data_IF_367266195139
#
_entry.id   IF_367266195139
#
_cell.length_a   1.000
_cell.length_b   1.000
_cell.length_c   1.000
_cell.angle_alpha   90.00
_cell.angle_beta   90.00
_cell.angle_gamma   90.00
#
_symmetry.space_group_name_H-M   'P 1'
#
loop_
_entity.id
_entity.type
_entity.pdbx_description
1 polymer ?
#
# COMPACT_ATOMS: atom_id res chain seq x y z
N UNK A 1 -12.28 20.54 17.74
CA UNK A 1 -11.48 19.18 16.99
C UNK A 1 -10.98 19.21 15.99
N UNK A 2 -10.20 18.14 15.92
CA UNK A 2 -9.01 17.81 14.57
C UNK A 2 -9.88 17.70 13.85
N UNK A 3 -11.18 17.39 13.62
CA UNK A 3 -11.78 17.69 12.18
C UNK A 3 -11.93 18.91 12.02
N UNK A 4 -12.84 19.90 12.33
CA UNK A 4 -12.57 21.38 12.34
C UNK A 4 -11.66 21.93 12.08
N UNK A 5 -10.19 21.51 12.48
CA UNK A 5 -8.88 21.98 11.87
C UNK A 5 -8.68 21.38 10.39
N UNK A 6 -9.37 20.47 10.36
CA UNK A 6 -8.68 19.70 9.03
C UNK A 6 -10.24 20.61 7.76
N UNK A 7 -11.63 20.95 8.33
CA UNK A 7 -12.03 21.66 7.37
C UNK A 7 -11.51 23.05 7.26
N UNK A 8 -10.74 23.51 7.82
CA UNK A 8 -10.11 24.76 8.26
C UNK A 8 -9.27 24.94 6.97
N UNK A 9 -8.19 23.94 7.29
CA UNK A 9 -7.03 23.62 6.70
C UNK A 9 -7.41 23.42 4.76
N UNK A 10 -8.36 22.65 4.85
CA UNK A 10 -9.40 22.37 3.35
C UNK A 10 -9.64 23.78 2.57
N UNK A 11 -9.52 23.57 1.24
CA UNK A 11 -10.16 24.43 0.83
C UNK A 11 -9.97 24.21 -0.88
N UNK A 12 -9.98 25.40 -1.89
CA UNK A 12 -10.19 25.69 -3.45
C UNK A 12 -8.77 25.26 -3.55
N UNK A 13 -8.10 24.36 -4.49
CA UNK A 13 -6.93 24.49 -5.00
C UNK A 13 -5.91 25.62 -5.68
N UNK A 14 -4.97 26.29 -5.09
CA UNK A 14 -4.38 26.95 -5.26
C UNK A 14 -4.92 28.59 -4.62
N UNK A 15 -5.72 28.06 -3.36
CA UNK A 15 -6.09 29.44 -2.17
C UNK A 15 -5.31 29.42 -1.52
N UNK A 16 -5.05 30.33 -0.82
CA UNK A 16 -3.48 30.21 0.57
C UNK A 16 -4.81 30.35 1.76
N UNK A 17 -3.44 29.38 2.47
CA UNK A 17 -3.83 29.42 4.22
C UNK A 17 -2.96 30.18 4.88
N UNK A 18 -2.80 31.23 6.27
CA UNK A 18 -2.36 31.80 7.05
C UNK A 18 -2.19 30.79 8.14
N UNK A 19 -1.22 29.89 8.58
CA UNK A 19 -1.20 29.36 9.59
C UNK A 19 -0.27 29.94 11.04
N UNK A 20 -0.79 30.17 11.60
CA UNK A 20 0.17 30.45 12.90
C UNK A 20 0.59 29.33 13.38
N UNK A 21 2.18 29.04 13.32
CA UNK A 21 2.52 27.71 14.42
C UNK A 21 3.75 28.43 15.31
N UNK A 22 2.81 27.97 16.77
CA UNK A 22 3.83 28.04 17.89
C UNK A 22 4.88 26.57 17.99
N UNK A 23 6.16 26.77 17.68
CA UNK A 23 7.15 26.13 18.11
C UNK A 23 8.19 26.45 19.29
N UNK A 24 8.23 25.21 20.07
CA UNK A 24 9.47 25.22 20.99
C UNK A 24 11.26 25.65 20.36
N UNK A 25 11.28 26.37 21.44
CA UNK A 25 12.29 27.32 20.79
C UNK A 25 12.34 28.33 20.21
N UNK A 26 11.16 28.54 19.62
CA UNK A 26 10.77 30.27 18.96
C UNK A 26 10.51 31.31 20.06
N UNK A 27 11.36 32.12 20.26
CA UNK A 27 10.30 33.21 20.95
C UNK A 27 9.16 33.97 20.34
N UNK A 28 8.75 33.94 19.35
CA UNK A 28 7.13 34.39 18.67
C UNK A 28 6.55 33.05 17.63
N UNK A 29 5.00 33.32 17.95
CA UNK A 29 4.56 32.68 16.36
C UNK A 29 4.84 32.55 15.54
N UNK A 30 5.26 31.56 14.47
CA UNK A 30 5.71 31.81 13.20
C UNK A 30 4.59 32.09 12.25
N UNK A 31 4.33 33.13 11.75
CA UNK A 31 3.20 32.95 10.57
C UNK A 31 3.85 32.47 9.16
N UNK A 32 3.02 31.18 8.52
CA UNK A 32 3.43 30.75 7.59
C UNK A 32 1.90 30.49 6.40
N UNK A 33 2.58 30.89 5.37
CA UNK A 33 1.59 31.22 4.35
C UNK A 33 1.39 29.78 3.32
N UNK A 34 0.63 28.78 3.23
CA UNK A 34 0.73 27.46 2.44
C UNK A 34 -0.34 28.19 1.49
N UNK A 35 0.34 27.92 0.06
CA UNK A 35 -0.76 27.32 -1.13
C UNK A 35 -1.53 25.94 -0.90
N UNK A 36 -2.84 25.80 -0.88
CA UNK A 36 -3.73 24.98 -1.18
C UNK A 36 -3.16 23.99 -2.58
N UNK A 37 -2.89 22.82 -2.68
CA UNK A 37 -3.04 21.61 -4.12
C UNK A 37 -3.64 20.51 -3.40
N UNK A 38 -3.50 19.74 -4.48
CA UNK A 38 -3.74 18.43 -3.84
C UNK A 38 -2.58 17.61 -4.01
N UNK A 39 -2.44 17.30 -2.47
CA UNK A 39 -1.36 16.45 -2.38
C UNK A 39 -1.25 14.94 -2.35
N UNK A 40 -0.09 14.68 -3.13
CA UNK A 40 -0.64 13.23 -3.78
C UNK A 40 0.81 12.64 -2.93
N UNK A 41 0.35 11.50 -1.82
CA UNK A 41 0.90 10.85 -1.24
C UNK A 41 1.84 9.44 -2.10
N UNK A 42 2.78 9.87 -1.96
CA UNK A 42 3.43 8.46 -2.87
C UNK A 42 3.10 7.34 -1.61
N UNK A 43 1.92 6.34 -1.91
CA UNK A 43 2.40 5.04 -1.11
C UNK A 43 3.38 4.04 -1.54
N UNK A 44 4.10 4.08 -2.83
CA UNK A 44 5.03 2.99 -2.64
C UNK A 44 6.09 3.88 -3.37
N UNK A 45 7.30 3.45 -2.74
CA UNK A 45 8.77 4.10 -2.80
C UNK A 45 9.80 2.74 -3.11
N UNK A 46 10.73 2.97 -4.03
CA UNK A 46 11.42 2.13 -4.44
C UNK A 46 12.92 2.41 -4.38
N UNK A 47 13.77 1.66 -3.74
CA UNK A 47 15.55 1.54 -3.96
C UNK A 47 16.66 0.73 -3.96
N UNK A 48 17.48 0.23 -4.76
CA UNK A 48 18.53 -0.01 -4.62
C UNK A 48 18.88 0.17 -2.57
N UNK A 49 19.07 -1.45 -2.50
CA UNK A 49 19.58 -1.29 -0.81
C UNK A 49 21.37 -1.24 -1.18
N UNK A 50 21.66 -2.43 -2.27
CA UNK A 50 23.15 -2.64 -2.16
C UNK A 50 22.82 -3.36 -3.50
N UNK A 51 23.88 -3.79 -4.36
CA UNK A 51 24.02 -4.34 -5.90
C UNK A 51 23.41 -5.48 -5.70
N UNK A 52 22.63 -5.54 -6.54
CA UNK A 52 21.69 -6.86 -6.95
C UNK A 52 20.25 -7.19 -5.75
N UNK A 53 20.02 -5.99 -4.94
CA UNK A 53 18.87 -6.18 -3.54
C UNK A 53 18.18 -4.82 -4.01
N UNK A 54 16.76 -5.09 -4.44
CA UNK A 54 15.70 -4.37 -4.48
C UNK A 54 15.26 -4.20 -3.34
N UNK A 55 14.58 -3.23 -2.75
CA UNK A 55 13.68 -2.40 -1.74
C UNK A 55 12.70 -1.96 -2.63
N UNK A 56 11.34 -2.00 -2.41
CA UNK A 56 9.90 -1.62 -2.23
C UNK A 56 8.96 -1.74 -0.88
N UNK A 57 8.99 -0.21 -0.52
CA UNK A 57 7.78 -0.01 0.13
C UNK A 57 6.56 0.56 -0.05
N UNK A 58 5.20 -0.52 0.60
CA UNK A 58 4.08 0.30 0.41
C UNK A 58 3.33 0.61 1.48
N UNK A 59 2.95 2.08 1.77
CA UNK A 59 2.60 2.29 2.73
C UNK A 59 0.91 2.49 2.92
N UNK A 60 0.27 2.26 2.21
CA UNK A 60 -1.32 2.18 1.90
C UNK A 60 -1.59 1.24 0.65
N UNK A 61 -2.55 0.50 0.24
CA UNK A 61 -3.08 0.60 -0.98
C UNK A 61 -4.39 1.62 -1.46
N UNK A 62 -3.73 1.99 -2.47
CA UNK A 62 -4.48 2.79 -3.54
C UNK A 62 -5.00 2.35 -4.59
N UNK A 63 -5.72 2.62 -5.16
CA UNK A 63 -6.12 2.31 -6.98
C UNK A 63 -4.74 2.48 -8.06
N UNK A 64 -4.02 3.08 -7.57
CA UNK A 64 -2.62 3.12 -8.37
C UNK A 64 -1.68 2.01 -8.17
N UNK A 65 -2.05 1.33 -6.83
CA UNK A 65 -0.77 0.72 -6.33
C UNK A 65 -0.09 -0.44 -6.82
N UNK A 66 -0.66 -0.94 -7.72
CA UNK A 66 -0.31 -2.37 -8.55
C UNK A 66 0.42 -1.38 -9.64
N UNK A 67 -0.03 -0.62 -10.41
CA UNK A 67 0.69 0.06 -11.57
C UNK A 67 2.15 1.03 -11.17
N UNK A 68 2.10 1.58 -9.30
CA UNK A 68 2.96 1.86 -9.32
C UNK A 68 4.63 0.74 -8.94
N UNK A 69 4.09 -0.51 -8.19
CA UNK A 69 4.44 -1.25 -7.79
C UNK A 69 5.27 -1.79 -9.11
N UNK A 70 4.64 -2.19 -10.31
CA UNK A 70 4.86 -2.73 -11.55
C UNK A 70 6.63 -1.70 -12.13
N UNK A 71 5.74 -0.62 -11.85
CA UNK A 71 7.15 0.49 -12.59
C UNK A 71 8.36 0.44 -11.27
N UNK A 72 7.97 0.24 -9.88
CA UNK A 72 9.43 -0.02 -9.33
C UNK A 72 9.85 -1.08 -9.31
N UNK A 73 9.64 -2.52 -9.60
CA UNK A 73 10.26 -3.75 -10.24
C UNK A 73 11.37 -3.38 -11.59
N UNK A 74 10.43 -2.87 -12.27
CA UNK A 74 10.94 -2.06 -13.67
C UNK A 74 12.32 -1.67 -13.75
N UNK A 75 12.23 -0.73 -12.55
CA UNK A 75 12.96 0.88 -12.13
C UNK A 75 13.96 0.01 -11.12
N UNK A 76 13.82 -1.29 -10.64
CA UNK A 76 14.98 -1.83 -10.03
C UNK A 76 15.61 -2.53 -10.63
N UNK A 77 15.12 -3.51 -11.62
CA UNK A 77 15.31 -4.23 -12.87
C UNK A 77 16.50 -3.90 -13.43
N UNK A 78 16.30 -2.48 -14.34
CA UNK A 78 17.27 -1.79 -15.05
C UNK A 78 18.56 -0.99 -13.76
N UNK A 79 18.28 -0.67 -13.11
CA UNK A 79 19.24 -0.22 -12.23
C UNK A 79 20.07 -1.25 -11.79
N UNK A 80 19.46 -2.67 -11.49
CA UNK A 80 20.26 -3.89 -11.38
C UNK A 80 20.81 -4.28 -12.48
N UNK A 81 20.55 -3.42 -13.84
CA UNK A 81 21.21 -4.09 -14.86
C UNK A 81 20.87 -5.59 -15.44
N UNK A 82 19.55 -5.77 -14.87
CA UNK A 82 18.28 -7.12 -15.01
C UNK A 82 19.30 -8.18 -14.20
N UNK A 83 20.07 -7.52 -12.95
CA UNK A 83 20.39 -8.61 -12.93
C UNK A 83 20.47 -8.57 -10.86
N UNK A 84 19.18 -9.01 -10.84
CA UNK A 84 18.19 -8.62 -9.32
C UNK A 84 18.64 -9.77 -8.49
N UNK A 85 19.24 -10.06 -7.65
CA UNK A 85 19.44 -11.25 -6.70
C UNK A 85 18.03 -11.49 -5.52
N UNK A 86 17.39 -10.03 -5.44
CA UNK A 86 16.70 -10.33 -3.92
C UNK A 86 15.78 -9.15 -3.66
N UNK A 87 14.58 -9.33 -2.96
CA UNK A 87 13.50 -8.25 -3.18
C UNK A 87 13.49 -8.12 -1.96
N UNK A 88 12.99 -6.82 -1.57
CA UNK A 88 12.76 -6.73 0.20
C UNK A 88 11.36 -5.75 0.38
N UNK A 89 10.20 -6.20 0.15
CA UNK A 89 9.03 -5.97 0.00
C UNK A 89 8.44 -5.45 1.47
N UNK A 90 8.40 -4.48 1.32
CA UNK A 90 7.90 -3.45 3.54
C UNK A 90 6.96 -3.06 3.20
N UNK A 91 5.98 -3.75 3.99
CA UNK A 91 4.32 -3.26 4.25
C UNK A 91 4.29 -3.21 6.07
N UNK A 92 5.57 -3.00 6.39
CA UNK A 92 5.30 -2.48 8.36
C UNK A 92 4.72 -0.96 8.12
N UNK A 93 3.60 -0.91 9.28
CA UNK A 93 2.53 -0.07 9.12
C UNK A 93 1.53 0.75 8.16
N UNK A 94 1.35 -0.56 7.34
CA UNK A 94 0.70 -0.50 6.09
C UNK A 94 -0.75 -1.02 6.99
N UNK A 95 -2.07 0.09 6.66
CA UNK A 95 -3.30 -0.58 7.23
C UNK A 95 -3.71 -1.36 6.50
N UNK A 96 -3.41 -1.37 5.39
CA UNK A 96 -3.96 -2.18 3.72
C UNK A 96 -4.79 -1.17 2.78
N UNK A 97 -5.75 -0.80 2.36
CA UNK A 97 -6.36 -0.36 1.48
C UNK A 97 -7.47 -0.72 0.88
N UNK A 98 -7.16 -0.65 -0.36
CA UNK A 98 -8.23 -1.04 -1.65
C UNK A 98 -7.79 -2.81 -2.25
N UNK A 99 -8.82 -3.46 -1.87
CA UNK A 99 -8.70 -5.35 -2.21
C UNK A 99 -7.95 -5.05 -3.48
N UNK A 100 -8.59 -4.44 -4.34
CA UNK A 100 -7.91 -4.78 -5.54
C UNK A 100 -7.07 -4.74 -5.90
N UNK A 101 -5.91 -3.37 -5.03
CA UNK A 101 -4.37 -3.42 -4.88
C UNK A 101 -3.89 -4.60 -4.34
N UNK A 102 -4.18 -4.69 -3.19
CA UNK A 102 -3.58 -5.81 -3.13
C UNK A 102 -3.49 -7.43 -3.89
N UNK A 103 -4.67 -7.69 -4.38
CA UNK A 103 -4.81 -8.63 -5.77
C UNK A 103 -3.50 -8.56 -6.35
N UNK A 104 -4.11 -6.99 -7.27
CA UNK A 104 -2.76 -6.92 -8.44
C UNK A 104 -0.93 -6.59 -7.72
N UNK A 105 -1.00 -6.39 -6.30
CA UNK A 105 0.50 -6.66 -6.26
C UNK A 105 0.65 -8.05 -6.00
N UNK A 106 -0.38 -8.90 -5.53
CA UNK A 106 -0.19 -10.43 -5.25
C UNK A 106 0.51 -10.69 -6.81
N UNK A 107 -0.63 -10.66 -7.69
CA UNK A 107 -0.38 -10.83 -9.08
C UNK A 107 1.28 -10.70 -9.75
N UNK A 108 1.33 -9.47 -9.53
CA UNK A 108 2.88 -9.41 -9.91
C UNK A 108 3.84 -10.31 -9.51
N UNK A 109 3.75 -11.03 -8.84
CA UNK A 109 4.83 -12.10 -7.89
C UNK A 109 4.55 -13.73 -7.66
N UNK A 110 3.01 -14.16 -8.50
CA UNK A 110 2.84 -15.50 -8.02
C UNK A 110 2.69 -15.78 -9.83
N UNK A 111 2.43 -17.20 -10.27
CA UNK A 111 2.16 -17.78 -11.23
C UNK A 111 0.52 -17.59 -11.58
N UNK A 112 0.39 -17.60 -12.57
CA UNK A 112 -1.32 -17.65 -13.24
C UNK A 112 -1.67 -18.86 -12.63
N UNK A 113 -3.12 -18.43 -12.21
CA UNK A 113 -4.64 -19.27 -11.52
C UNK A 113 -3.87 -19.74 -9.94
N UNK A 114 -2.74 -19.50 -9.27
CA UNK A 114 -1.94 -19.35 -7.74
C UNK A 114 -3.76 -18.39 -7.19
N UNK A 115 -3.92 -19.13 -6.20
CA UNK A 115 -5.00 -18.03 -5.55
C UNK A 115 -4.73 -17.20 -4.71
N UNK A 116 -5.08 -15.91 -4.72
CA UNK A 116 -4.63 -14.60 -4.05
C UNK A 116 -5.57 -14.61 -2.55
N UNK A 117 -6.75 -14.32 -2.72
CA UNK A 117 -7.55 -14.23 -2.01
C UNK A 117 -8.68 -14.90 -1.82
N UNK A 118 -9.63 -15.08 -1.21
CA UNK A 118 -11.49 -15.55 -1.39
C UNK A 118 -12.32 -14.75 -0.44
N UNK A 119 -13.36 -14.38 -0.40
CA UNK A 119 -14.40 -14.09 0.67
C UNK A 119 -15.23 -14.93 0.77
N UNK A 120 -15.77 -15.23 2.17
CA UNK A 120 -16.81 -16.11 2.03
C UNK A 120 -18.03 -15.49 3.09
N UNK A 121 -19.20 -15.37 2.44
CA UNK A 121 -19.96 -14.49 2.95
C UNK A 121 -21.35 -15.48 3.93
N UNK A 122 -22.10 -14.82 4.13
CA UNK A 122 -23.73 -15.12 4.65
C UNK A 122 -24.45 -15.59 3.30
N UNK A 123 -24.36 -14.87 2.08
CA UNK A 123 -25.16 -14.78 0.77
C UNK A 123 -24.23 -14.99 -0.10
N UNK A 124 -24.90 -16.51 -0.71
CA UNK A 124 -23.80 -16.58 -1.96
C UNK A 124 -23.28 -15.72 -2.99
N UNK A 125 -23.86 -14.61 -3.03
CA UNK A 125 -23.40 -13.35 -3.61
C UNK A 125 -21.91 -12.46 -3.23
N UNK A 126 -21.54 -13.03 -1.84
CA UNK A 126 -20.52 -12.47 -1.37
C UNK A 126 -19.50 -13.31 -1.28
N UNK A 127 -19.66 -14.22 -2.23
CA UNK A 127 -18.39 -15.45 -2.46
C UNK A 127 -17.29 -14.60 -3.77
N UNK A 128 -16.24 -14.18 -3.51
CA UNK A 128 -15.25 -13.58 -4.30
C UNK A 128 -13.88 -14.38 -4.24
N UNK A 129 -13.36 -14.98 -5.56
CA UNK A 129 -11.81 -15.41 -5.94
C UNK A 129 -11.38 -15.01 -6.43
N UNK A 130 -9.86 -14.31 -6.22
CA UNK A 130 -9.36 -14.15 -6.83
C UNK A 130 -8.11 -14.66 -6.58
N UNK A 131 -6.93 -15.04 -8.17
CA UNK A 131 -6.19 -15.78 -8.19
C UNK A 131 -5.30 -14.98 -9.06
N UNK A 132 -4.17 -15.44 -9.28
CA UNK A 132 -3.58 -14.46 -10.16
C UNK A 132 -3.11 -14.82 -11.53
N UNK A 133 -3.04 -13.76 -12.50
CA UNK A 133 -3.22 -14.46 -13.88
C UNK A 133 -2.35 -14.04 -14.90
N UNK A 134 -0.88 -13.93 -14.48
CA UNK A 134 0.41 -13.27 -14.78
C UNK A 134 1.35 -14.63 -14.18
N UNK A 135 2.08 -14.48 -14.61
CA UNK A 135 3.71 -15.23 -13.86
C UNK A 135 4.10 -14.34 -13.68
N UNK A 136 5.43 -14.55 -12.71
CA UNK A 136 5.89 -14.24 -11.90
C UNK A 136 6.60 -12.97 -12.18
N UNK A 137 6.70 -11.99 -12.26
CA UNK A 137 7.27 -10.53 -13.00
C UNK A 137 8.76 -10.54 -12.62
N UNK A 138 9.91 -11.39 -11.77
CA UNK A 138 10.76 -11.13 -10.90
C UNK A 138 11.26 -12.48 -11.24
N UNK A 139 10.75 -13.43 -12.38
CA UNK A 139 11.56 -14.80 -12.55
C UNK A 139 12.27 -15.82 -11.40
N UNK A 140 11.33 -15.56 -10.07
CA UNK A 140 11.16 -16.54 -9.07
C UNK A 140 12.76 -15.83 -8.02
N UNK A 141 13.45 -14.87 -8.03
CA UNK A 141 14.28 -14.29 -7.28
C UNK A 141 13.18 -14.40 -5.93
N UNK A 142 14.31 -14.48 -4.70
CA UNK A 142 13.90 -14.38 -3.52
C UNK A 142 13.65 -13.60 -2.95
N UNK A 143 12.17 -13.42 -2.24
CA UNK A 143 11.63 -12.44 -1.84
C UNK A 143 11.15 -12.60 -0.46
N UNK A 144 11.77 -11.32 0.28
CA UNK A 144 11.59 -10.96 2.12
C UNK A 144 10.43 -9.83 1.71
N UNK A 145 8.69 -10.49 2.80
CA UNK A 145 8.20 -9.37 2.90
C UNK A 145 8.42 -8.75 4.45
N UNK A 146 8.69 -7.90 4.79
CA UNK A 146 8.58 -6.94 5.92
C UNK A 146 6.80 -6.82 6.75
N UNK A 147 6.71 -7.49 8.05
CA UNK A 147 5.15 -7.11 8.41
C UNK A 147 5.40 -6.78 9.88
N UNK A 148 4.70 -6.07 10.74
CA UNK A 148 4.46 -6.10 11.98
C UNK A 148 3.18 -5.36 12.57
N UNK A 149 2.51 -5.11 13.78
CA UNK A 149 1.15 -5.02 14.05
C UNK A 149 0.64 -3.75 13.54
N UNK A 150 1.68 -2.84 12.57
CA UNK A 150 0.73 -1.96 11.94
C UNK A 150 0.13 -2.11 10.46
N UNK A 151 0.75 -3.70 9.95
CA UNK A 151 0.51 -4.30 8.90
C UNK A 151 -0.82 -4.89 9.02
N UNK A 152 -2.19 -4.56 8.19
CA UNK A 152 -3.56 -5.09 8.06
C UNK A 152 -4.08 -5.31 6.72
N UNK A 153 -5.15 -6.08 6.51
CA UNK A 153 -5.90 -6.09 5.66
C UNK A 153 -5.33 -6.57 4.39
N UNK A 154 -5.39 -5.37 3.61
CA UNK A 154 -4.81 -5.52 1.84
C UNK A 154 -3.13 -6.23 2.30
N UNK A 155 -2.71 -5.48 3.43
CA UNK A 155 -1.12 -5.93 3.57
C UNK A 155 -1.05 -7.68 4.13
N UNK A 156 -2.38 -8.07 4.90
CA UNK A 156 -1.90 -9.63 5.06
C UNK A 156 -2.53 -10.11 3.80
N UNK A 157 -3.32 -10.07 3.33
CA UNK A 157 -3.70 -10.69 1.96
C UNK A 157 -2.17 -10.57 0.38
N UNK A 158 -1.58 -9.87 0.83
CA UNK A 158 -0.01 -9.62 0.20
C UNK A 158 0.74 -10.66 0.58
N UNK A 159 0.93 -10.69 2.12
CA UNK A 159 2.03 -11.47 2.98
C UNK A 159 1.26 -12.81 2.88
N UNK A 160 0.47 -12.91 3.26
CA UNK A 160 -0.29 -14.12 3.21
C UNK A 160 -0.32 -14.90 1.83
N UNK A 161 -0.78 -14.57 0.32
CA UNK A 161 -0.46 -14.95 -0.36
C UNK A 161 0.69 -15.62 -0.78
N UNK A 162 1.77 -14.45 -0.74
CA UNK A 162 3.21 -15.36 -0.59
C UNK A 162 3.97 -16.32 -0.15
N UNK A 163 3.43 -16.11 1.51
CA UNK A 163 3.46 -17.14 2.11
C UNK A 163 2.61 -18.64 2.04
N UNK A 164 1.63 -18.52 1.60
CA UNK A 164 1.03 -19.76 1.17
C UNK A 164 1.58 -20.54 -0.40
N UNK A 165 2.17 -19.83 -1.12
CA UNK A 165 2.85 -20.39 -2.16
C UNK A 165 3.85 -20.37 -2.22
N UNK A 166 4.65 -20.09 -1.02
CA UNK A 166 6.04 -19.96 -0.37
C UNK A 166 6.89 -19.15 -1.87
N UNK A 167 6.37 -18.09 -1.83
CA UNK A 167 7.19 -17.63 -2.81
C UNK A 167 7.69 -16.01 -2.33
N UNK A 168 7.21 -16.05 -0.93
CA UNK A 168 8.18 -15.02 0.10
C UNK A 168 8.41 -15.92 1.09
N UNK A 169 9.71 -15.38 2.03
CA UNK A 169 9.41 -15.50 3.33
C UNK A 169 9.31 -14.41 4.21
N UNK A 170 8.37 -14.62 5.26
CA UNK A 170 7.61 -13.72 5.55
C UNK A 170 8.62 -13.03 7.36
N UNK A 171 8.82 -11.93 7.53
CA UNK A 171 9.85 -11.28 8.54
C UNK A 171 9.25 -10.30 8.78
N UNK A 172 9.45 -9.98 10.33
CA UNK A 172 9.08 -9.12 11.71
C UNK A 172 8.44 -9.11 12.92
N UNK A 173 6.92 -8.36 12.91
CA UNK A 173 6.22 -9.26 13.85
C UNK A 173 5.00 -9.56 13.52
N UNK A 174 3.97 -10.26 14.71
CA UNK A 174 2.89 -10.51 14.37
C UNK A 174 1.89 -9.67 13.41
N UNK A 175 0.64 -9.41 12.41
CA UNK A 175 0.04 -8.27 12.12
C UNK A 175 -0.90 -8.15 12.80
N UNK A 176 -2.10 -7.50 12.04
CA UNK A 176 -3.26 -6.88 13.03
C UNK A 176 -4.14 -8.09 12.77
N UNK A 177 -4.10 -8.62 11.80
CA UNK A 177 -5.08 -9.95 12.20
C UNK A 177 -6.32 -9.45 11.84
N UNK A 178 -6.72 -8.79 10.83
CA UNK A 178 -8.46 -7.96 9.85
C UNK A 178 -8.48 -8.84 8.99
N UNK A 179 -9.11 -10.08 8.88
CA UNK A 179 -9.99 -11.10 8.27
C UNK A 179 -11.48 -10.85 7.64
N UNK A 180 -12.17 -9.88 7.47
CA UNK A 180 -13.17 -9.00 7.20
C UNK A 180 -12.93 -7.97 5.75
N UNK A 181 -13.53 -8.24 4.94
CA UNK A 181 -13.40 -7.18 4.20
C UNK A 181 -15.04 -6.29 3.80
N UNK A 182 -14.88 -5.11 3.92
CA UNK A 182 -15.88 -4.42 4.20
C UNK A 182 -16.52 -3.54 2.62
N UNK A 183 -17.78 -3.74 2.10
CA UNK A 183 -17.71 -3.05 0.69
C UNK A 183 -19.58 -1.74 1.34
N UNK A 184 -18.96 -0.55 0.99
CA UNK A 184 -19.92 0.33 1.14
C UNK A 184 -20.81 0.14 -0.25
N UNK A 185 -22.35 0.49 0.75
CA UNK A 185 -23.09 0.07 0.07
C UNK A 185 -24.18 1.94 0.08
N UNK A 186 -24.37 2.57 -1.23
CA UNK A 186 -24.59 3.81 -1.16
C UNK A 186 -26.43 3.81 -0.81
N UNK A 187 -26.75 4.55 0.48
CA UNK A 187 -28.13 4.37 0.51
C UNK A 187 -28.88 5.58 -0.24
N UNK A 188 -30.28 5.34 -0.16
CA UNK A 188 -30.72 6.25 -1.06
C UNK A 188 -30.90 7.91 -0.51
N UNK A 189 -30.31 8.69 -1.08
CA UNK A 189 -30.46 9.98 -0.48
C UNK A 189 -29.91 10.39 0.57
N UNK A 190 -28.82 10.96 0.83
CA UNK A 190 -28.00 11.74 1.45
C UNK A 190 -27.96 10.85 3.19
N UNK A 191 -28.07 9.46 3.54
CA UNK A 191 -27.69 8.81 4.30
C UNK A 191 -26.52 8.06 4.31
N UNK A 192 -25.30 8.82 4.43
CA UNK A 192 -24.06 7.58 4.49
C UNK A 192 -23.46 8.13 6.04
#
# INVERSE_FOLDING_TARGET
TLNEAVKLMRGKRGSKILLTIVREGEAKPLEISVTRDVIRVKSVRSRILEPGYGYIRISSFQSKTTRNVIAAVEKLLDKADQNLQGLVLDLRNNPGGVLTGAVGVSDIFLNDGELIVFTKGRVEDAELNYSASTNDSVDGIPIIVLINEGSASASEIVAGALQDHKRAVIMGQKSFGKGSVQTILPLKEDAA
#
